data_IF_128576637292
#
_entry.id   IF_128576637292
#
_cell.length_a   1.000
_cell.length_b   1.000
_cell.length_c   1.000
_cell.angle_alpha   90.00
_cell.angle_beta   90.00
_cell.angle_gamma   90.00
#
_symmetry.space_group_name_H-M   'P 1'
#
loop_
_entity.id
_entity.type
_entity.pdbx_description
1 polymer ?
#
# COMPACT_ATOMS: atom_id res chain seq x y z
N UNK A 1 -16.32 26.37 -20.80
CA UNK A 1 -16.19 26.82 -20.49
C UNK A 1 -16.24 26.65 -18.40
N UNK A 2 -16.61 25.34 -18.10
CA UNK A 2 -16.28 24.67 -16.95
C UNK A 2 -15.04 24.38 -16.30
N UNK A 3 -13.71 24.75 -17.01
CA UNK A 3 -12.66 24.07 -16.61
C UNK A 3 -11.75 25.30 -16.40
N UNK A 4 -12.29 26.71 -16.11
CA UNK A 4 -11.26 27.97 -15.87
C UNK A 4 -11.29 28.20 -14.72
N UNK A 5 -11.89 27.97 -13.81
CA UNK A 5 -12.27 27.71 -12.21
C UNK A 5 -10.95 27.05 -11.60
N UNK A 6 -11.26 25.50 -12.08
CA UNK A 6 -10.45 24.28 -11.80
C UNK A 6 -8.83 24.41 -12.18
N UNK A 7 -8.38 25.81 -13.13
CA UNK A 7 -7.13 25.98 -13.63
C UNK A 7 -6.79 26.67 -13.13
N UNK A 8 -7.41 28.05 -12.62
CA UNK A 8 -6.80 29.04 -11.35
C UNK A 8 -7.15 28.42 -10.32
N UNK A 9 -7.46 27.47 -9.84
CA UNK A 9 -7.75 27.32 -8.66
C UNK A 9 -6.09 26.49 -8.29
N UNK A 10 -6.07 25.81 -9.51
CA UNK A 10 -4.19 24.96 -9.22
C UNK A 10 -2.96 25.54 -9.32
N UNK A 11 -3.22 26.69 -10.41
CA UNK A 11 -2.31 27.32 -10.26
C UNK A 11 -1.82 28.16 -9.21
N UNK A 12 -2.84 28.90 -8.60
CA UNK A 12 -2.99 29.50 -7.22
C UNK A 12 -2.48 28.68 -5.87
N UNK A 13 -3.36 27.53 -5.85
CA UNK A 13 -2.71 26.74 -5.17
C UNK A 13 -1.05 26.62 -5.30
N UNK A 14 -0.54 26.41 -6.15
CA UNK A 14 0.66 26.29 -6.39
C UNK A 14 1.38 26.85 -5.79
N UNK A 15 0.89 28.44 -6.14
CA UNK A 15 1.63 29.78 -5.85
C UNK A 15 1.69 29.75 -4.25
N UNK A 16 0.27 29.62 -3.54
CA UNK A 16 0.57 29.03 -2.22
C UNK A 16 1.45 28.76 -1.33
N UNK A 17 1.60 27.40 -2.02
CA UNK A 17 2.49 26.20 -1.58
C UNK A 17 3.68 27.02 -1.49
N UNK A 18 3.86 26.78 -2.92
CA UNK A 18 5.73 27.32 -3.13
C UNK A 18 5.95 28.59 -2.25
N UNK A 19 4.88 29.68 -1.89
CA UNK A 19 5.17 30.56 -0.67
C UNK A 19 5.25 30.32 0.78
N UNK A 20 5.29 29.07 0.98
CA UNK A 20 4.44 28.59 2.15
C UNK A 20 3.47 28.83 3.12
N UNK A 21 2.09 29.95 2.09
CA UNK A 21 1.32 30.60 2.80
C UNK A 21 0.01 29.26 2.55
N UNK A 22 -0.27 28.42 2.17
CA UNK A 22 -1.19 27.39 2.44
C UNK A 22 -0.88 26.36 3.30
N UNK A 23 -2.03 26.67 4.18
CA UNK A 23 -1.94 25.55 5.16
C UNK A 23 -1.99 24.04 4.98
N UNK A 24 -0.73 23.44 5.34
CA UNK A 24 -0.87 21.62 5.52
C UNK A 24 -1.80 21.21 6.05
N UNK A 25 -1.89 21.50 7.54
CA UNK A 25 -3.35 21.19 8.66
C UNK A 25 -4.84 21.48 7.67
N UNK A 26 -4.98 21.49 6.98
CA UNK A 26 -6.72 21.56 6.48
C UNK A 26 -6.81 21.03 5.40
N UNK A 27 -8.09 20.98 5.09
CA UNK A 27 -8.85 20.33 3.98
C UNK A 27 -9.02 21.42 2.47
N UNK A 28 -8.81 21.58 1.49
CA UNK A 28 -9.66 22.12 0.51
C UNK A 28 -10.54 21.80 0.39
N UNK A 29 -11.76 22.28 0.15
CA UNK A 29 -12.94 22.12 0.28
C UNK A 29 -13.33 22.73 -1.39
N UNK A 30 -14.28 22.09 -1.73
CA UNK A 30 -14.92 22.46 -3.41
C UNK A 30 -16.24 22.47 -2.87
N UNK A 31 -16.92 24.10 -3.11
CA UNK A 31 -18.17 24.21 -2.81
C UNK A 31 -18.91 25.25 -3.39
N UNK A 32 -20.22 24.74 -4.15
CA UNK A 32 -20.96 26.06 -4.89
C UNK A 32 -20.18 26.85 -6.20
N UNK A 33 -18.96 25.75 -6.63
CA UNK A 33 -18.20 25.91 -7.95
C UNK A 33 -17.22 26.73 -7.22
N UNK A 34 -16.94 27.19 -6.39
CA UNK A 34 -15.37 27.69 -5.74
C UNK A 34 -14.76 26.66 -5.03
N UNK A 35 -13.50 27.21 -5.15
CA UNK A 35 -12.57 26.39 -4.70
C UNK A 35 -12.01 27.25 -3.15
N UNK A 36 -12.32 26.44 -2.19
CA UNK A 36 -11.63 27.17 -0.86
C UNK A 36 -10.27 26.28 -0.71
N UNK A 37 -8.99 27.39 -0.80
CA UNK A 37 -7.91 26.87 -0.43
C UNK A 37 -7.29 27.39 1.28
N UNK A 38 -6.86 27.02 2.33
CA UNK A 38 -6.91 27.18 3.29
C UNK A 38 -5.63 27.59 3.49
N UNK A 39 -5.67 28.85 4.35
CA UNK A 39 -4.09 29.76 4.35
C UNK A 39 -3.73 29.27 5.61
N UNK A 40 -2.16 29.23 5.83
CA UNK A 40 -1.63 29.22 7.23
C UNK A 40 -2.08 30.29 8.02
N UNK A 41 -2.41 30.07 9.66
CA UNK A 41 -2.91 31.27 10.38
C UNK A 41 -1.60 32.36 10.75
N UNK A 42 -0.65 32.29 10.09
CA UNK A 42 0.62 33.05 10.26
C UNK A 42 0.82 34.17 9.27
N UNK A 43 -0.02 33.83 8.51
CA UNK A 43 0.29 34.31 6.96
C UNK A 43 -0.98 35.41 7.16
N UNK A 44 -0.52 37.14 6.50
CA UNK A 44 -1.63 37.77 6.74
C UNK A 44 -1.92 38.13 5.12
N UNK A 45 -3.55 37.67 5.11
CA UNK A 45 -4.07 37.17 3.86
C UNK A 45 -4.00 38.97 3.02
N UNK A 46 -3.97 40.06 3.34
CA UNK A 46 -3.66 41.19 2.57
C UNK A 46 -2.32 41.54 1.98
N UNK A 47 -1.41 40.72 2.63
CA UNK A 47 -0.43 40.63 1.97
C UNK A 47 -0.33 39.63 0.56
N UNK A 48 -1.08 38.85 0.18
CA UNK A 48 -1.05 38.33 -0.98
C UNK A 48 -2.24 38.79 -2.13
N UNK A 49 -1.67 38.40 -3.44
CA UNK A 49 -2.02 38.93 -4.65
C UNK A 49 -3.52 38.87 -4.20
N UNK A 50 -4.20 40.17 -4.69
CA UNK A 50 -5.34 40.69 -5.30
C UNK A 50 -6.35 39.37 -5.78
N UNK A 51 -5.81 38.60 -6.82
CA UNK A 51 -6.72 37.98 -7.45
C UNK A 51 -7.50 36.98 -7.05
N UNK A 52 -7.69 37.00 -5.80
CA UNK A 52 -9.00 35.61 -5.41
C UNK A 52 -9.15 36.65 -3.98
N UNK A 53 -10.50 36.27 -3.51
CA UNK A 53 -11.40 36.81 -2.16
C UNK A 53 -11.20 36.07 -1.03
N UNK A 54 -10.66 36.62 0.01
CA UNK A 54 -10.30 35.94 1.12
C UNK A 54 -11.71 35.66 2.07
N UNK A 55 -12.46 34.97 2.68
CA UNK A 55 -13.67 34.66 3.34
C UNK A 55 -13.08 33.83 5.17
N UNK A 56 -13.62 34.23 6.10
CA UNK A 56 -13.27 33.61 7.25
C UNK A 56 -14.63 32.06 6.90
N UNK A 57 -13.95 31.38 6.75
CA UNK A 57 -14.64 29.76 6.87
C UNK A 57 -14.24 28.71 7.98
N UNK A 58 -15.43 28.15 8.30
CA UNK A 58 -14.79 26.92 9.23
C UNK A 58 -14.47 25.46 8.61
N UNK A 59 -13.30 25.33 8.21
CA UNK A 59 -12.65 23.95 7.11
C UNK A 59 -11.91 22.97 8.23
N UNK A 60 -12.57 21.29 7.77
CA UNK A 60 -12.13 20.66 8.70
C UNK A 60 -10.38 20.18 8.45
N UNK A 61 -10.14 19.71 9.66
CA UNK A 61 -8.39 19.79 9.54
C UNK A 61 -8.36 18.36 8.56
N UNK A 62 -7.49 18.30 8.00
CA UNK A 62 -6.86 16.84 7.10
C UNK A 62 -6.11 16.19 8.21
N UNK A 63 -7.33 15.01 8.33
CA UNK A 63 -6.51 13.62 9.04
C UNK A 63 -5.21 13.10 8.24
N UNK A 64 -4.50 13.25 8.92
CA UNK A 64 -3.15 12.81 8.95
C UNK A 64 -2.94 11.48 9.00
N UNK A 65 -2.70 10.82 8.33
CA UNK A 65 -2.49 9.28 8.52
C UNK A 65 -1.43 8.97 9.17
N UNK A 66 -1.35 8.32 9.88
CA UNK A 66 -0.59 8.19 11.52
C UNK A 66 0.24 6.67 11.15
N UNK A 67 1.76 6.47 10.96
CA UNK A 67 2.39 5.77 11.00
C UNK A 67 2.58 4.64 12.02
N UNK A 68 3.10 3.70 11.92
CA UNK A 68 3.82 3.00 13.44
C UNK A 68 4.76 3.49 13.95
N UNK A 69 5.42 4.13 13.02
CA UNK A 69 6.89 5.05 13.47
C UNK A 69 6.21 6.47 14.48
N UNK A 70 5.13 6.89 14.48
CA UNK A 70 4.80 7.49 14.73
C UNK A 70 4.82 7.78 16.50
N UNK A 71 4.20 5.65 16.63
CA UNK A 71 3.89 5.68 17.93
C UNK A 71 4.99 5.36 18.56
N UNK A 72 6.17 4.43 18.01
CA UNK A 72 7.46 3.95 18.39
C UNK A 72 8.57 4.92 18.78
N UNK A 73 8.71 5.25 17.95
CA UNK A 73 9.78 6.64 18.05
C UNK A 73 10.81 5.85 17.23
N UNK A 74 11.01 4.97 16.90
CA UNK A 74 11.64 4.61 16.04
C UNK A 74 10.96 4.27 14.29
N UNK A 75 11.57 3.88 12.90
CA UNK A 75 10.96 3.00 11.90
C UNK A 75 11.10 1.83 11.93
N UNK A 76 9.87 0.79 12.32
CA UNK A 76 9.93 -0.76 12.35
C UNK A 76 10.56 -1.07 10.79
N UNK A 77 10.43 -2.32 10.56
CA UNK A 77 11.02 -2.88 9.63
C UNK A 77 9.69 -4.03 9.81
N UNK A 78 9.25 -4.00 8.27
CA UNK A 78 8.01 -4.56 7.92
C UNK A 78 7.83 -5.07 6.50
N UNK A 79 7.01 -5.66 6.16
CA UNK A 79 7.00 -6.40 4.37
C UNK A 79 5.01 -6.41 4.80
N UNK A 80 4.58 -5.77 3.34
CA UNK A 80 2.92 -6.21 3.42
C UNK A 80 2.74 -7.45 2.46
N UNK A 81 2.14 -8.39 2.97
CA UNK A 81 1.36 -8.99 2.02
C UNK A 81 0.12 -8.90 2.23
N UNK A 82 -0.53 -8.67 0.97
CA UNK A 82 -1.95 -7.80 1.46
C UNK A 82 -2.14 -7.12 2.56
N UNK A 83 -3.37 -7.45 3.36
CA UNK A 83 -3.74 -7.03 4.64
C UNK A 83 -2.98 -7.73 6.10
N UNK A 84 -2.01 -8.23 5.72
CA UNK A 84 -1.01 -9.18 6.49
C UNK A 84 0.47 -8.07 6.57
N UNK A 85 0.81 -7.54 7.82
CA UNK A 85 1.84 -6.90 7.80
C UNK A 85 2.81 -8.07 8.27
N UNK A 86 4.22 -8.50 7.85
CA UNK A 86 5.02 -9.56 8.35
C UNK A 86 6.18 -8.66 8.94
N UNK A 87 6.49 -8.75 10.13
CA UNK A 87 7.77 -8.29 11.27
C UNK A 87 9.59 -9.33 10.98
N UNK A 88 9.99 -9.41 11.21
CA UNK A 88 10.90 -9.96 11.15
C UNK A 88 11.88 -9.21 12.51
N UNK A 89 11.41 -10.01 13.52
CA UNK A 89 12.26 -9.31 14.85
C UNK A 89 12.19 -10.63 15.61
N UNK A 90 13.73 -10.62 16.43
CA UNK A 90 14.15 -11.38 17.60
C UNK A 90 13.47 -11.04 18.97
N UNK A 91 13.61 -10.17 19.14
CA UNK A 91 12.98 -9.41 20.27
C UNK A 91 11.60 -9.89 20.66
N UNK A 92 11.00 -10.33 21.39
CA UNK A 92 9.44 -10.92 21.88
C UNK A 92 8.40 -9.22 21.97
N UNK A 93 8.92 -8.93 23.25
CA UNK A 93 8.60 -7.16 23.56
C UNK A 93 8.71 -6.59 22.50
N UNK A 94 9.72 -6.24 21.33
CA UNK A 94 10.12 -5.51 20.87
C UNK A 94 8.70 -5.63 19.16
N UNK A 95 8.61 -7.00 18.97
CA UNK A 95 7.88 -7.32 18.09
C UNK A 95 5.93 -7.61 18.28
N UNK A 96 5.97 -7.28 19.64
CA UNK A 96 4.39 -7.42 20.43
C UNK A 96 4.44 -5.70 20.29
N UNK A 97 5.58 -4.42 20.49
CA UNK A 97 5.56 -3.23 20.58
C UNK A 97 5.25 -2.49 18.87
N UNK A 98 5.74 -3.37 18.34
CA UNK A 98 5.34 -2.87 16.96
C UNK A 98 3.74 -3.43 16.07
N UNK A 99 3.79 -5.23 16.48
CA UNK A 99 2.30 -5.07 16.10
C UNK A 99 1.42 -3.85 16.64
N UNK A 100 1.26 -4.10 18.11
CA UNK A 100 0.36 -3.04 18.32
C UNK A 100 0.41 -1.21 17.80
N UNK A 101 2.12 -1.12 17.50
CA UNK A 101 1.47 -0.29 16.70
C UNK A 101 1.16 -0.15 15.19
N UNK A 102 1.68 -1.04 14.62
CA UNK A 102 0.94 -1.18 13.37
C UNK A 102 -0.72 -1.56 13.53
N UNK A 103 -1.27 -1.68 14.32
CA UNK A 103 -2.44 -1.89 14.92
C UNK A 103 -3.27 -1.14 15.17
N UNK A 104 -2.70 0.11 16.05
CA UNK A 104 -2.93 1.24 16.12
C UNK A 104 -3.11 2.42 15.22
N UNK A 105 -2.65 2.09 14.19
CA UNK A 105 -1.79 3.12 12.97
C UNK A 105 -2.83 3.08 11.42
N UNK A 106 -3.12 3.62 10.75
CA UNK A 106 -3.90 3.88 9.54
C UNK A 106 -3.29 2.85 8.14
N UNK A 107 -2.02 1.99 8.99
CA UNK A 107 -1.89 0.91 8.17
C UNK A 107 -2.91 0.07 7.72
N UNK A 108 -3.25 -0.34 6.58
CA UNK A 108 -4.30 -1.46 6.07
C UNK A 108 -3.78 -2.82 6.34
N UNK A 109 -3.10 -3.00 7.32
CA UNK A 109 -2.76 -4.62 7.91
C UNK A 109 -4.01 -4.94 8.89
N UNK A 110 -4.40 -6.10 8.76
CA UNK A 110 -5.72 -6.73 9.84
C UNK A 110 -4.65 -7.83 10.48
N UNK A 111 -3.76 -8.30 9.72
CA UNK A 111 -3.02 -9.43 10.82
C UNK A 111 -1.74 -8.70 10.82
N UNK A 112 -0.94 -8.76 11.98
CA UNK A 112 0.57 -9.11 12.26
C UNK A 112 1.36 -10.32 12.44
N UNK A 113 2.12 -11.13 11.99
CA UNK A 113 2.72 -12.18 12.01
C UNK A 113 4.42 -11.77 12.46
N UNK A 114 4.79 -12.67 13.19
CA UNK A 114 6.40 -12.47 13.12
C UNK A 114 7.13 -13.86 12.81
N UNK A 115 7.93 -13.84 11.91
CA UNK A 115 9.31 -14.78 11.54
C UNK A 115 9.29 -15.66 12.62
N UNK A 116 8.63 -16.65 13.35
CA UNK A 116 9.41 -17.61 14.28
C UNK A 116 10.67 -18.98 13.86
N UNK A 117 10.57 -19.13 12.56
CA UNK A 117 11.34 -20.22 11.95
C UNK A 117 12.25 -19.47 10.58
N UNK A 118 13.18 -20.40 10.29
CA UNK A 118 13.79 -20.03 8.55
C UNK A 118 13.09 -20.51 7.82
N UNK A 119 12.54 -20.57 6.64
CA UNK A 119 11.94 -21.10 5.52
C UNK A 119 12.63 -22.84 5.39
N UNK A 120 12.06 -23.47 5.37
CA UNK A 120 12.41 -25.10 5.66
C UNK A 120 11.67 -25.64 4.60
N UNK A 121 12.39 -27.24 4.35
CA UNK A 121 11.86 -28.18 3.79
C UNK A 121 11.70 -27.71 2.32
N UNK A 122 11.28 -28.75 1.51
CA UNK A 122 11.21 -28.73 0.22
C UNK A 122 9.80 -27.79 -0.33
N UNK A 123 8.81 -27.41 0.53
CA UNK A 123 7.67 -26.68 -0.01
C UNK A 123 8.12 -25.47 0.84
N UNK A 124 9.03 -25.11 1.08
CA UNK A 124 9.92 -23.71 1.73
C UNK A 124 8.70 -22.87 2.32
N UNK A 125 7.77 -23.78 3.42
CA UNK A 125 7.00 -23.05 4.19
C UNK A 125 7.78 -22.65 5.88
N UNK A 126 7.14 -21.61 6.14
CA UNK A 126 8.13 -20.87 7.77
C UNK A 126 6.79 -21.50 8.77
N UNK A 127 7.36 -21.77 9.90
CA UNK A 127 6.19 -21.19 11.08
C UNK A 127 6.25 -19.59 11.34
N UNK A 128 4.88 -19.18 11.91
CA UNK A 128 4.79 -17.91 11.85
C UNK A 128 3.85 -17.99 13.70
N UNK A 129 4.75 -16.40 14.14
CA UNK A 129 4.00 -16.18 15.54
C UNK A 129 2.92 -15.33 15.20
N UNK A 130 1.48 -15.59 15.32
CA UNK A 130 0.29 -14.23 15.19
C UNK A 130 0.52 -13.32 15.94
N UNK A 131 1.10 -12.38 16.41
CA UNK A 131 1.09 -11.37 16.86
C UNK A 131 -0.28 -10.36 16.99
N UNK A 132 -0.69 -10.27 16.15
CA UNK A 132 -2.14 -9.42 16.39
C UNK A 132 -2.98 -10.14 15.11
N UNK A 133 -4.31 -10.05 15.36
CA UNK A 133 -5.17 -10.79 14.48
C UNK A 133 -5.59 -12.17 14.26
N UNK A 134 -6.48 -13.19 13.95
CA UNK A 134 -6.48 -14.32 13.97
C UNK A 134 -6.17 -14.93 12.74
N UNK A 135 -6.31 -14.90 11.32
CA UNK A 135 -5.95 -14.98 10.20
C UNK A 135 -4.93 -15.03 9.08
N UNK A 136 -4.17 -15.78 8.72
CA UNK A 136 -3.70 -15.67 7.52
C UNK A 136 -3.18 -15.99 6.05
N UNK A 137 -4.81 -16.17 5.77
CA UNK A 137 -5.05 -16.19 4.44
C UNK A 137 -5.44 -14.20 4.11
N UNK A 138 -5.62 -14.00 2.98
CA UNK A 138 -4.66 -12.93 2.85
C UNK A 138 -5.20 -12.79 0.71
N UNK A 139 -5.08 -11.97 0.33
CA UNK A 139 -5.26 -11.08 -0.91
C UNK A 139 -4.71 -10.30 -1.54
N UNK A 140 -3.17 -10.75 -1.55
CA UNK A 140 -2.25 -9.82 -2.09
C UNK A 140 -2.43 -9.41 -3.56
N UNK A 141 -2.19 -8.34 -4.01
CA UNK A 141 -2.31 -7.55 -5.32
C UNK A 141 -1.01 -6.69 -6.12
N UNK A 142 -0.65 -7.49 -7.01
CA UNK A 142 0.34 -6.64 -8.05
C UNK A 142 0.27 -7.02 -9.41
N UNK A 143 0.49 -5.65 -10.07
CA UNK A 143 0.55 -5.61 -11.08
C UNK A 143 -1.12 -5.60 -12.06
N UNK A 144 -2.14 -5.49 -10.91
CA UNK A 144 -3.20 -5.73 -11.85
C UNK A 144 -3.40 -7.41 -11.71
N UNK A 145 -3.11 -7.90 -11.11
CA UNK A 145 -3.41 -9.34 -10.72
C UNK A 145 -3.63 -9.45 -9.12
N UNK A 146 -4.24 -10.38 -8.64
CA UNK A 146 -5.05 -10.86 -7.47
C UNK A 146 -4.38 -12.20 -7.19
N UNK A 147 -3.70 -12.53 -6.13
CA UNK A 147 -3.14 -13.78 -5.44
C UNK A 147 -3.69 -14.09 -4.20
N UNK A 148 -4.67 -14.85 -4.12
CA UNK A 148 -5.33 -15.20 -2.67
C UNK A 148 -4.28 -16.62 -2.42
N UNK A 149 -4.01 -16.67 -0.97
CA UNK A 149 -3.27 -17.59 -0.39
C UNK A 149 -3.20 -17.39 1.13
N UNK A 150 -2.99 -18.62 1.62
CA UNK A 150 -2.50 -18.72 3.16
C UNK A 150 -1.26 -18.82 3.74
N UNK A 151 -1.01 -17.80 4.10
CA UNK A 151 0.55 -17.73 5.02
C UNK A 151 1.02 -18.86 5.20
N UNK A 152 0.88 -19.54 6.15
CA UNK A 152 0.87 -20.57 7.16
C UNK A 152 0.72 -21.57 6.02
N UNK A 153 0.54 -22.20 4.73
CA UNK A 153 0.21 -23.28 3.84
C UNK A 153 0.81 -23.04 2.49
N UNK A 154 1.54 -21.59 2.13
CA UNK A 154 1.83 -21.74 0.50
C UNK A 154 3.17 -20.83 0.87
N UNK A 155 3.80 -20.58 0.11
CA UNK A 155 5.17 -19.98 -0.32
C UNK A 155 4.66 -18.66 -0.89
N UNK A 156 4.69 -17.56 -0.80
CA UNK A 156 4.87 -16.21 -1.23
C UNK A 156 6.21 -15.21 -0.85
N UNK A 157 6.40 -14.37 -1.85
CA UNK A 157 7.35 -13.36 -1.18
C UNK A 157 7.45 -11.87 -2.23
N UNK A 158 6.38 -10.93 -1.69
CA UNK A 158 5.97 -9.81 -2.53
C UNK A 158 7.39 -9.37 -2.84
N UNK A 159 8.73 -9.42 -2.65
CA UNK A 159 10.07 -8.57 -2.65
C UNK A 159 10.36 -9.21 -4.22
N UNK A 160 9.67 -9.99 -5.13
CA UNK A 160 9.86 -10.41 -6.01
C UNK A 160 9.06 -9.96 -7.06
N UNK A 161 7.99 -9.31 -6.86
CA UNK A 161 6.94 -8.78 -7.60
C UNK A 161 7.61 -7.87 -8.56
N UNK A 162 8.61 -7.24 -9.02
CA UNK A 162 9.49 -6.50 -9.93
C UNK A 162 9.96 -7.55 -10.92
N UNK A 163 10.92 -8.66 -10.50
CA UNK A 163 11.49 -9.43 -11.23
C UNK A 163 10.61 -10.30 -12.28
N UNK A 164 8.87 -11.05 -11.37
CA UNK A 164 8.05 -11.28 -12.16
C UNK A 164 7.68 -10.48 -12.96
N UNK A 165 7.13 -9.42 -12.78
CA UNK A 165 6.57 -8.67 -14.20
C UNK A 165 7.48 -8.50 -14.92
N UNK A 166 8.91 -8.26 -15.28
CA UNK A 166 9.82 -8.15 -15.63
C UNK A 166 9.95 -9.19 -17.11
N UNK A 167 9.49 -10.23 -16.22
CA UNK A 167 9.41 -11.90 -16.46
C UNK A 167 8.58 -11.95 -17.78
N UNK A 168 7.43 -11.47 -16.93
CA UNK A 168 6.36 -11.72 -17.59
C UNK A 168 5.75 -10.64 -18.85
N UNK A 169 6.37 -9.46 -18.87
CA UNK A 169 6.45 -8.57 -19.61
C UNK A 169 7.44 -8.94 -21.24
N UNK A 170 7.98 -10.14 -21.09
CA UNK A 170 8.70 -10.46 -22.42
C UNK A 170 7.61 -11.58 -22.81
N UNK A 171 6.36 -12.04 -22.21
CA UNK A 171 5.64 -12.73 -22.72
C UNK A 171 4.77 -12.59 -23.89
N UNK A 172 5.18 -12.82 -25.09
CA UNK A 172 3.69 -12.61 -26.17
C UNK A 172 2.13 -12.78 -26.17
N UNK A 173 1.09 -12.44 -26.49
CA UNK A 173 0.07 -12.79 -26.79
C UNK A 173 -0.26 -13.96 -28.04
N UNK A 174 -0.85 -15.40 -27.31
CA UNK A 174 -0.73 -16.62 -28.11
C UNK A 174 0.77 -17.55 -27.75
N UNK A 175 1.80 -16.99 -26.63
CA UNK A 175 2.94 -17.87 -26.72
C UNK A 175 2.43 -19.20 -25.43
N UNK A 176 2.93 -20.45 -25.61
CA UNK A 176 2.70 -21.60 -24.58
C UNK A 176 3.60 -21.11 -23.45
N UNK A 177 3.48 -20.93 -22.35
CA UNK A 177 3.92 -20.69 -20.76
C UNK A 177 3.97 -21.82 -19.85
N UNK A 178 4.77 -22.91 -19.60
CA UNK A 178 4.70 -23.93 -18.23
C UNK A 178 5.75 -23.09 -17.50
N UNK A 179 5.30 -23.14 -15.78
CA UNK A 179 5.51 -22.67 -14.83
C UNK A 179 5.85 -24.27 -14.02
N UNK A 180 7.00 -24.84 -13.82
CA UNK A 180 7.32 -26.26 -13.24
C UNK A 180 7.03 -25.82 -11.66
N UNK A 181 7.40 -24.72 -10.60
CA UNK A 181 7.28 -23.96 -9.50
C UNK A 181 5.77 -23.55 -9.38
N UNK A 182 4.86 -23.51 -9.89
CA UNK A 182 4.09 -22.48 -10.34
C UNK A 182 2.96 -21.57 -8.52
N UNK A 183 3.33 -22.46 -7.40
CA UNK A 183 2.52 -21.88 -5.57
C UNK A 183 1.27 -21.65 -6.25
N UNK A 184 0.85 -20.20 -6.25
CA UNK A 184 -0.50 -19.63 -6.07
C UNK A 184 -0.56 -19.20 -7.33
N UNK A 185 0.30 -18.93 -8.60
CA UNK A 185 0.17 -18.90 -10.01
C UNK A 185 0.93 -17.38 -10.42
N UNK A 186 2.10 -16.75 -9.15
CA UNK A 186 2.31 -15.66 -9.60
C UNK A 186 3.62 -15.43 -11.12
N UNK A 187 3.69 -15.99 -11.84
CA UNK A 187 3.95 -15.95 -13.02
C UNK A 187 2.49 -16.24 -14.27
N UNK A 188 2.06 -17.82 -14.06
CA UNK A 188 1.09 -18.40 -14.70
C UNK A 188 -0.46 -17.54 -14.75
N UNK A 189 -0.61 -16.61 -13.86
CA UNK A 189 -1.87 -15.90 -13.92
C UNK A 189 -1.85 -14.43 -14.70
N UNK A 190 -0.17 -13.76 -14.41
CA UNK A 190 -0.26 -12.65 -15.64
C UNK A 190 0.07 -12.80 -16.79
N UNK A 191 0.66 -13.95 -17.05
CA UNK A 191 0.76 -14.77 -18.28
C UNK A 191 -0.60 -14.82 -19.02
N UNK A 192 -1.27 -15.57 -18.28
CA UNK A 192 -2.46 -15.64 -18.99
C UNK A 192 -3.25 -14.72 -19.14
N UNK A 193 -3.02 -13.74 -18.15
CA UNK A 193 -3.99 -12.16 -18.11
C UNK A 193 -2.98 -11.62 -19.51
N UNK A 194 -2.23 -11.67 -20.42
CA UNK A 194 -1.25 -11.50 -21.11
C UNK A 194 -1.51 -11.81 -22.81
N UNK A 195 -2.58 -13.17 -22.51
CA UNK A 195 -3.08 -13.94 -23.71
C UNK A 195 -2.03 -15.11 -24.01
N UNK A 196 -1.42 -15.55 -22.72
CA UNK A 196 -0.72 -16.73 -23.44
C UNK A 196 -1.38 -17.95 -22.81
N UNK A 197 -0.99 -19.33 -23.42
CA UNK A 197 -1.21 -20.48 -23.04
C UNK A 197 -0.33 -21.09 -22.13
N UNK A 198 -0.70 -20.80 -21.13
CA UNK A 198 -0.20 -20.75 -19.36
C UNK A 198 -0.55 -22.09 -18.68
N UNK A 199 0.41 -22.84 -18.56
CA UNK A 199 0.04 -23.94 -17.62
C UNK A 199 0.81 -23.45 -16.27
N UNK A 200 0.76 -24.19 -15.53
CA UNK A 200 1.66 -24.47 -14.12
C UNK A 200 1.31 -25.74 -13.17
N UNK A 201 2.33 -26.16 -12.71
CA UNK A 201 2.24 -27.29 -12.17
C UNK A 201 3.29 -27.08 -10.47
N UNK A 202 2.71 -27.42 -9.82
CA UNK A 202 3.62 -27.29 -8.18
C UNK A 202 3.55 -28.72 -7.39
N UNK A 203 4.19 -29.26 -6.03
CA UNK A 203 4.24 -29.82 -5.71
C UNK A 203 3.48 -29.90 -4.17
N UNK A 204 3.05 -28.26 -3.94
CA UNK A 204 2.17 -28.32 -2.58
C UNK A 204 0.51 -27.88 -3.43
N UNK A 205 -0.20 -29.17 -2.93
CA UNK A 205 -1.74 -28.97 -3.74
C UNK A 205 -2.08 -27.90 -3.41
N UNK A 206 -2.32 -27.35 -1.88
CA UNK A 206 -2.97 -26.14 -1.31
C UNK A 206 -2.68 -24.58 -2.39
N UNK A 207 -1.42 -24.85 -2.70
CA UNK A 207 -0.92 -23.64 -3.26
C UNK A 207 -1.93 -23.38 -5.10
N UNK A 208 -2.06 -24.85 -5.24
CA UNK A 208 -2.75 -24.96 -6.64
C UNK A 208 -4.47 -24.09 -6.18
N UNK A 209 -5.11 -24.77 -5.21
CA UNK A 209 -6.28 -24.50 -4.63
C UNK A 209 -6.97 -22.95 -4.69
N UNK A 210 -5.74 -21.97 -4.51
CA UNK A 210 -5.94 -20.42 -4.33
C UNK A 210 -5.85 -20.15 -5.60
#
# INVERSE_FOLDING_TARGET
>A
RRWEPVLLGRQLRRQLAESGALSGEHVIEVDDGAIYLPLDPAVDPTTLDPDFETVERDVDRRETQTFPEDRLGFEPSYERLGDIAIVDEDDDERALAIADAIRASDLPAETVVNRASPIEGELRIREWDVLAGEDTETVHREYGCAFALDLASVYFSPRLATERHRVVEQIADGERVFDMFAGVGPFVVPAAQRGAEAVGVDITEDALEY
#
